data_IF_523368755919
#
_entry.id   IF_523368755919
#
_cell.length_a   1.000
_cell.length_b   1.000
_cell.length_c   1.000
_cell.angle_alpha   90.00
_cell.angle_beta   90.00
_cell.angle_gamma   90.00
#
_symmetry.space_group_name_H-M   'P 1'
#
loop_
_entity.id
_entity.type
_entity.pdbx_description
1 polymer ?
#
# COMPACT_ATOMS: atom_id res chain seq x y z
N UNK A 1 19.85 -2.32 -6.54
CA UNK A 1 19.36 -3.66 -7.05
C UNK A 1 18.85 -4.40 -5.73
N UNK A 2 18.05 -5.53 -5.43
CA UNK A 2 18.08 -6.13 -4.77
C UNK A 2 18.85 -7.42 -4.92
N UNK A 3 19.39 -8.23 -4.02
CA UNK A 3 20.11 -9.60 -3.90
C UNK A 3 19.01 -10.54 -4.13
N UNK A 4 19.51 -11.74 -4.63
CA UNK A 4 18.44 -13.24 -4.65
C UNK A 4 18.06 -13.54 -2.94
N UNK A 5 19.27 -13.14 -1.96
CA UNK A 5 18.94 -13.46 -0.37
C UNK A 5 17.80 -12.65 -0.07
N UNK A 6 17.67 -11.32 -0.73
CA UNK A 6 16.60 -10.52 -0.22
C UNK A 6 15.21 -11.19 -1.22
N UNK A 7 15.49 -11.42 -2.29
CA UNK A 7 13.85 -12.25 -2.74
C UNK A 7 13.84 -13.79 -1.76
N UNK A 8 14.69 -14.28 -1.62
CA UNK A 8 14.82 -15.45 -0.06
C UNK A 8 13.58 -15.17 0.86
N UNK A 9 14.30 -14.02 1.46
CA UNK A 9 14.27 -12.57 2.69
C UNK A 9 12.89 -12.88 2.50
N UNK A 10 12.26 -12.02 1.37
CA UNK A 10 10.54 -11.72 0.85
C UNK A 10 9.75 -13.15 1.04
N UNK A 11 10.52 -14.31 0.24
CA UNK A 11 9.36 -15.33 -0.19
C UNK A 11 9.42 -15.83 1.41
N UNK A 12 10.25 -15.63 1.99
CA UNK A 12 9.90 -16.33 3.49
C UNK A 12 9.50 -15.76 4.63
N UNK A 13 9.37 -14.36 4.41
CA UNK A 13 8.81 -13.45 5.71
C UNK A 13 7.61 -12.87 5.00
N UNK A 14 7.22 -12.58 3.85
CA UNK A 14 6.31 -11.79 3.31
C UNK A 14 6.51 -10.28 3.09
N UNK A 15 7.37 -9.83 3.09
CA UNK A 15 7.79 -8.48 3.34
C UNK A 15 9.42 -7.93 2.73
N UNK A 16 9.72 -7.08 2.54
CA UNK A 16 11.07 -6.51 2.31
C UNK A 16 11.10 -5.18 2.20
N UNK A 17 12.11 -4.38 3.27
CA UNK A 17 12.36 -3.22 3.10
C UNK A 17 13.82 -2.79 2.32
N UNK A 18 13.45 -1.75 0.91
CA UNK A 18 14.66 -1.29 0.17
C UNK A 18 14.88 0.09 0.29
N UNK A 19 16.45 0.27 0.90
CA UNK A 19 16.36 1.30 1.05
C UNK A 19 16.66 2.61 -0.30
N UNK A 20 16.45 3.52 -0.38
CA UNK A 20 16.97 4.80 -1.14
C UNK A 20 16.34 4.56 -2.47
N UNK A 21 15.23 4.35 -2.72
CA UNK A 21 14.25 3.67 -4.17
C UNK A 21 14.31 4.81 -4.57
N UNK A 22 14.12 6.01 -3.83
CA UNK A 22 13.56 7.47 -4.53
C UNK A 22 14.88 8.30 -3.81
N UNK A 23 15.49 8.94 -4.58
CA UNK A 23 16.11 10.39 -4.12
C UNK A 23 15.39 11.12 -3.52
N UNK A 24 16.15 12.29 -2.70
CA UNK A 24 15.18 13.12 -1.86
C UNK A 24 14.48 14.24 -2.73
N UNK A 25 14.92 14.33 -3.81
CA UNK A 25 14.10 15.02 -5.13
C UNK A 25 12.85 14.52 -5.08
N UNK A 26 12.69 13.13 -5.70
CA UNK A 26 11.50 12.44 -6.32
C UNK A 26 10.79 12.77 -5.09
N UNK A 27 11.27 12.28 -3.87
CA UNK A 27 10.96 12.02 -2.44
C UNK A 27 9.46 13.81 -2.10
N UNK A 28 10.45 14.86 -2.56
CA UNK A 28 10.04 16.20 -2.40
C UNK A 28 9.11 16.93 -3.58
N UNK A 29 9.06 15.97 -4.72
CA UNK A 29 8.43 15.76 -5.79
C UNK A 29 6.70 15.30 -5.39
N UNK A 30 7.41 14.27 -5.22
CA UNK A 30 5.58 13.16 -4.94
C UNK A 30 4.91 14.21 -3.19
N UNK A 31 5.95 14.60 -2.46
CA UNK A 31 5.37 15.56 -0.96
C UNK A 31 4.82 16.52 -1.54
N UNK A 32 4.93 17.61 -2.23
CA UNK A 32 4.29 18.73 -2.95
C UNK A 32 3.04 17.96 -3.90
N UNK A 33 3.15 17.26 -4.80
CA UNK A 33 1.52 16.85 -5.10
C UNK A 33 0.85 15.93 -3.97
N UNK A 34 0.96 15.80 -2.99
CA UNK A 34 0.27 15.33 -1.58
C UNK A 34 -0.32 16.58 -1.20
N UNK A 35 0.49 17.77 -1.03
CA UNK A 35 -0.44 19.08 -0.43
C UNK A 35 -1.33 19.53 -1.44
N UNK A 36 -0.60 19.28 -2.78
CA UNK A 36 -1.41 19.79 -4.04
C UNK A 36 -2.84 19.55 -3.96
N UNK A 37 -3.02 17.76 -3.82
CA UNK A 37 -4.34 17.02 -3.95
C UNK A 37 -4.76 17.63 -2.55
N UNK A 38 -4.24 17.72 -1.66
CA UNK A 38 -4.86 18.06 -0.63
C UNK A 38 -5.72 19.31 -0.31
N UNK A 39 -4.99 20.60 -0.85
CA UNK A 39 -5.50 21.74 -0.97
C UNK A 39 -6.73 21.77 -1.89
N UNK A 40 -6.37 21.18 -3.39
CA UNK A 40 -7.73 21.11 -4.14
C UNK A 40 -8.91 20.25 -3.69
N UNK A 41 -9.00 18.85 -3.13
CA UNK A 41 -9.53 18.55 -2.26
C UNK A 41 -10.42 19.76 -1.29
N UNK A 42 -9.80 20.15 -0.66
CA UNK A 42 -10.40 21.19 0.44
C UNK A 42 -10.99 22.27 0.09
N UNK A 43 -10.48 22.69 -1.29
CA UNK A 43 -11.44 23.81 -2.07
C UNK A 43 -12.36 23.33 -2.68
N UNK A 44 -12.32 21.80 -3.09
CA UNK A 44 -14.04 21.14 -3.85
C UNK A 44 -14.96 20.68 -2.94
N UNK A 45 -14.26 21.81 -1.51
CA UNK A 45 -15.47 21.07 -0.21
C UNK A 45 -15.71 19.21 0.09
N UNK A 46 -14.85 18.45 -0.52
CA UNK A 46 -14.40 17.27 -0.76
C UNK A 46 -14.05 16.96 0.96
N UNK A 47 -14.97 15.42 1.50
CA UNK A 47 -14.01 15.26 2.72
C UNK A 47 -13.21 14.04 2.32
N UNK A 48 -11.51 13.98 2.63
CA UNK A 48 -10.63 13.12 2.46
C UNK A 48 -10.39 12.12 3.23
N UNK A 49 -11.06 12.77 4.66
CA UNK A 49 -10.61 11.62 5.49
C UNK A 49 -11.40 10.20 4.77
N UNK A 50 -10.60 9.38 5.01
CA UNK A 50 -10.85 7.60 4.79
C UNK A 50 -11.54 7.32 6.52
N UNK A 51 -12.96 6.99 6.02
CA UNK A 51 -13.30 6.21 7.28
C UNK A 51 -13.11 5.15 7.22
N UNK A 52 -12.55 4.87 8.26
CA UNK A 52 -12.36 3.43 8.80
C UNK A 52 -13.72 2.84 9.63
N UNK A 53 -14.56 1.73 8.43
CA UNK A 53 -15.78 1.04 9.00
C UNK A 53 -15.24 0.15 10.03
N UNK A 54 -15.23 0.29 11.07
CA UNK A 54 -14.57 -0.71 12.12
C UNK A 54 -14.77 -0.79 13.89
N UNK A 55 -15.26 -1.83 14.23
CA UNK A 55 -16.06 -1.40 15.73
C UNK A 55 -14.42 -1.81 16.94
N UNK A 56 -13.10 -1.16 16.19
CA UNK A 56 -11.98 -1.45 17.08
C UNK A 56 -12.24 -0.16 18.10
N UNK A 57 -12.04 0.86 17.90
CA UNK A 57 -12.44 2.12 19.18
C UNK A 57 -13.73 2.23 19.43
N UNK A 58 -14.11 2.69 20.38
CA UNK A 58 -15.25 3.45 20.76
C UNK A 58 -15.40 4.35 19.56
N UNK A 59 -16.66 4.50 19.28
CA UNK A 59 -17.39 5.53 18.47
C UNK A 59 -16.48 7.07 18.56
N UNK A 60 -16.76 7.47 19.67
CA UNK A 60 -16.48 8.17 20.64
C UNK A 60 -14.78 9.26 20.09
N UNK A 61 -14.28 7.86 19.93
CA UNK A 61 -12.65 7.83 19.98
C UNK A 61 -12.33 8.23 18.06
N UNK A 62 -12.80 7.21 17.64
CA UNK A 62 -13.31 7.00 15.78
C UNK A 62 -13.56 8.39 15.86
N UNK A 63 -14.38 8.97 15.95
CA UNK A 63 -14.72 10.62 15.22
C UNK A 63 -13.50 11.47 15.56
N UNK A 64 -12.63 11.64 16.22
CA UNK A 64 -11.30 12.23 16.25
C UNK A 64 -10.40 11.81 15.96
N UNK A 65 -10.07 10.48 15.00
CA UNK A 65 -9.13 10.38 14.27
C UNK A 65 -9.15 10.95 12.63
N UNK A 66 -8.08 10.89 12.41
CA UNK A 66 -7.74 11.67 10.87
C UNK A 66 -6.81 10.79 10.58
N UNK A 67 -7.37 10.08 9.35
CA UNK A 67 -6.85 9.97 8.01
C UNK A 67 -7.09 10.45 6.92
N UNK A 68 -5.73 11.15 5.70
CA UNK A 68 -6.40 11.51 4.62
C UNK A 68 -5.71 10.74 3.80
N UNK A 69 -6.78 9.99 2.93
CA UNK A 69 -6.64 9.23 1.81
C UNK A 69 -7.27 9.56 0.89
N UNK A 70 -6.10 9.28 -0.43
CA UNK A 70 -7.12 9.45 -1.73
C UNK A 70 -6.42 8.19 -2.71
N UNK A 71 -7.20 7.46 -3.21
CA UNK A 71 -7.18 6.58 -4.45
C UNK A 71 -6.67 7.09 -5.53
N UNK A 72 -5.94 6.56 -6.35
CA UNK A 72 -5.44 6.87 -8.00
C UNK A 72 -4.86 8.18 -8.35
N UNK A 73 -3.98 8.39 -6.87
CA UNK A 73 -2.81 9.27 -7.23
C UNK A 73 -1.92 9.42 -8.44
N UNK A 74 -1.97 8.22 -8.93
CA UNK A 74 -1.35 8.34 -10.19
C UNK A 74 -1.74 9.36 -11.80
N UNK A 75 -3.23 9.21 -11.21
CA UNK A 75 -4.29 9.84 -12.02
C UNK A 75 -4.31 11.58 -12.06
N UNK A 76 -4.07 11.80 -10.53
CA UNK A 76 -3.81 13.09 -10.16
C UNK A 76 -2.56 14.31 -10.33
N UNK A 77 -1.25 13.35 -9.89
CA UNK A 77 0.04 14.27 -10.30
C UNK A 77 0.62 13.26 -11.30
N UNK A 78 1.90 13.80 -12.49
CA UNK A 78 2.53 12.79 -12.83
C UNK A 78 3.80 12.56 -12.13
N UNK A 79 4.36 13.30 -10.56
CA UNK A 79 5.03 12.61 -9.96
C UNK A 79 5.03 10.90 -9.51
N UNK A 80 3.52 10.38 -9.24
CA UNK A 80 2.82 9.27 -8.72
C UNK A 80 3.51 8.46 -10.03
N UNK A 81 2.97 9.05 -11.41
CA UNK A 81 3.15 7.98 -12.41
C UNK A 81 4.93 7.48 -12.49
N UNK A 82 5.33 8.26 -12.31
CA UNK A 82 6.83 8.34 -12.86
C UNK A 82 7.34 7.54 -11.58
N UNK A 83 6.86 7.69 -10.31
CA UNK A 83 7.35 6.64 -8.99
C UNK A 83 7.09 5.51 -9.38
N UNK A 84 5.73 5.11 -9.78
CA UNK A 84 4.84 3.76 -10.42
C UNK A 84 5.25 3.13 -11.00
N UNK A 85 6.35 3.53 -12.21
CA UNK A 85 7.02 2.85 -13.40
C UNK A 85 8.63 3.01 -13.01
N UNK A 86 8.80 3.68 -11.90
CA UNK A 86 10.40 4.20 -11.74
C UNK A 86 11.84 3.04 -11.79
N UNK A 87 12.58 3.18 -12.41
CA UNK A 87 13.95 2.15 -12.82
C UNK A 87 14.09 0.64 -11.44
N UNK A 88 14.34 2.03 -10.49
CA UNK A 88 14.53 0.90 -9.29
C UNK A 88 13.55 0.02 -8.41
N UNK A 89 11.92 1.00 -8.75
CA UNK A 89 11.06 -0.20 -8.03
C UNK A 89 10.61 -1.40 -9.02
N UNK A 90 10.61 -0.95 -10.73
CA UNK A 90 10.31 -2.19 -11.51
C UNK A 90 11.08 -3.18 -11.02
N UNK A 91 13.02 -3.06 -11.07
CA UNK A 91 13.34 -3.91 -11.07
C UNK A 91 13.71 -4.96 -9.59
N UNK A 92 12.87 -4.45 -8.74
CA UNK A 92 12.41 -5.11 -7.74
C UNK A 92 11.08 -5.80 -7.89
N UNK A 93 10.41 -5.37 -8.39
CA UNK A 93 9.09 -5.79 -8.72
C UNK A 93 8.91 -7.21 -9.16
N UNK A 94 9.97 -7.09 -10.65
CA UNK A 94 10.56 -7.91 -11.63
C UNK A 94 10.64 -9.38 -11.06
N UNK A 95 11.82 -8.83 -9.82
CA UNK A 95 12.58 -10.76 -9.27
C UNK A 95 11.67 -10.99 -8.38
N UNK A 96 10.32 -9.91 -7.46
CA UNK A 96 9.60 -10.44 -6.34
C UNK A 96 8.39 -11.41 -7.10
N UNK A 97 7.97 -10.59 -8.13
CA UNK A 97 6.57 -11.28 -8.69
C UNK A 97 6.59 -11.51 -9.90
N UNK A 98 7.37 -11.15 -10.81
CA UNK A 98 8.02 -12.15 -11.71
C UNK A 98 8.18 -10.68 -13.09
N UNK A 99 8.56 -11.00 -13.95
CA UNK A 99 8.92 -10.21 -15.18
C UNK A 99 7.49 -8.93 -15.62
N UNK A 100 6.81 -9.87 -15.94
CA UNK A 100 5.26 -8.72 -16.25
C UNK A 100 4.97 -8.31 -15.15
N UNK A 101 4.41 -7.25 -14.85
CA UNK A 101 3.62 -6.57 -13.34
C UNK A 101 2.98 -5.77 -14.55
N UNK A 102 2.01 -5.88 -13.48
CA UNK A 102 1.07 -4.20 -13.68
C UNK A 102 0.51 -3.77 -12.46
N UNK A 103 0.06 -2.47 -12.44
CA UNK A 103 -0.97 -1.87 -11.71
C UNK A 103 -1.85 -2.14 -11.53
N UNK A 104 -2.68 -2.58 -9.94
CA UNK A 104 -4.06 -2.88 -9.54
C UNK A 104 -4.21 -0.99 -9.24
N UNK A 105 -3.95 -0.43 -8.48
CA UNK A 105 -4.15 0.76 -7.97
C UNK A 105 -3.29 1.90 -7.18
N UNK A 106 -3.36 2.30 -6.83
CA UNK A 106 -2.23 3.50 -6.10
C UNK A 106 -3.39 4.13 -4.93
N UNK A 107 -2.64 4.73 -4.02
CA UNK A 107 -3.54 5.44 -3.19
C UNK A 107 -2.22 5.91 -1.98
N UNK A 108 -2.50 7.62 -1.69
CA UNK A 108 -1.62 7.86 -0.71
C UNK A 108 -2.27 8.38 0.93
N UNK A 109 -1.68 7.95 2.09
CA UNK A 109 -2.35 8.06 3.28
C UNK A 109 -1.74 9.38 4.03
N UNK A 110 -1.89 9.93 4.57
CA UNK A 110 -1.42 10.87 5.61
C UNK A 110 -1.80 10.52 7.20
N UNK A 111 -0.94 10.19 7.83
CA UNK A 111 -1.36 10.08 9.47
C UNK A 111 -0.86 11.71 9.98
N UNK A 112 -1.87 12.80 10.20
CA UNK A 112 -0.92 13.80 10.95
C UNK A 112 -1.36 13.60 12.08
N UNK A 113 -0.44 14.94 12.63
CA UNK A 113 0.24 14.53 13.97
C UNK A 113 -1.05 14.41 14.98
N UNK A 114 -0.72 14.17 16.01
CA UNK A 114 -1.50 13.58 17.38
C UNK A 114 -3.14 12.62 17.27
N UNK A 115 -3.28 12.95 15.90
CA UNK A 115 -4.66 12.75 15.94
C UNK A 115 -4.43 11.24 15.00
N UNK A 116 -3.88 11.06 14.03
CA UNK A 116 -3.76 10.26 12.80
C UNK A 116 -4.00 8.27 13.68
N UNK A 117 -4.61 8.31 12.49
CA UNK A 117 -5.08 6.89 13.05
C UNK A 117 -4.60 5.41 13.00
N UNK A 118 -4.95 4.84 14.15
CA UNK A 118 -4.10 3.58 14.09
C UNK A 118 -5.32 2.32 12.75
N UNK A 119 -4.55 1.69 12.54
CA UNK A 119 -4.77 0.93 11.48
C UNK A 119 -4.97 -0.65 12.41
N UNK A 120 -6.27 -1.77 12.45
CA UNK A 120 -5.45 -2.69 13.17
C UNK A 120 -5.10 -3.78 11.83
N UNK A 121 -4.50 -4.57 12.87
CA UNK A 121 -3.76 -5.63 12.32
C UNK A 121 -4.79 -6.78 10.66
N UNK A 122 -4.88 -7.05 9.64
CA UNK A 122 -5.43 -7.01 8.55
C UNK A 122 -4.70 -7.47 7.23
N UNK A 123 -4.95 -8.51 6.59
CA UNK A 123 -4.64 -8.44 5.34
C UNK A 123 -5.32 -7.98 4.19
N UNK A 124 -4.56 -7.49 3.15
CA UNK A 124 -5.07 -6.78 2.22
C UNK A 124 -6.05 -7.47 1.13
N UNK A 125 -6.30 -8.98 0.75
CA UNK A 125 -6.25 -10.24 0.96
C UNK A 125 -8.10 -9.80 0.38
N UNK A 126 -8.89 -9.56 1.63
CA UNK A 126 -10.37 -9.32 1.64
C UNK A 126 -10.81 -8.31 0.32
N UNK A 127 -10.28 -7.50 -0.06
CA UNK A 127 -10.65 -5.85 -0.66
C UNK A 127 -10.70 -6.63 -2.03
N UNK A 128 -9.24 -7.24 -2.51
CA UNK A 128 -9.13 -7.55 -3.86
C UNK A 128 -8.22 -9.16 -4.01
N UNK A 129 -8.97 -10.06 -3.94
CA UNK A 129 -9.01 -11.56 -3.94
C UNK A 129 -8.31 -11.82 -5.81
N UNK A 130 -7.15 -12.92 -5.52
CA UNK A 130 -6.59 -12.92 -6.63
C UNK A 130 -6.34 -14.59 -6.81
N UNK A 131 -6.23 -15.01 -7.78
CA UNK A 131 -5.95 -16.48 -8.14
C UNK A 131 -4.68 -17.18 -7.72
N UNK A 132 -3.68 -16.46 -8.03
CA UNK A 132 -2.50 -16.63 -7.74
C UNK A 132 -1.75 -16.04 -6.58
N UNK A 133 -2.38 -14.80 -5.88
CA UNK A 133 -1.73 -14.62 -4.31
C UNK A 133 -0.45 -13.97 -5.08
N UNK A 134 -0.17 -13.15 -6.00
CA UNK A 134 1.23 -12.65 -6.27
C UNK A 134 1.04 -11.10 -5.86
N UNK A 135 -0.08 -10.52 -5.33
CA UNK A 135 -0.37 -9.56 -4.90
C UNK A 135 0.43 -8.54 -3.75
N UNK A 136 1.46 -7.80 -4.05
CA UNK A 136 2.15 -6.77 -3.28
C UNK A 136 1.91 -5.32 -2.86
N UNK A 137 1.57 -5.04 -2.05
CA UNK A 137 1.82 -3.69 -1.70
C UNK A 137 3.46 -2.80 -1.80
N UNK A 138 3.90 -1.70 -2.77
CA UNK A 138 5.03 -1.19 -2.19
C UNK A 138 4.28 0.23 -1.81
N UNK A 139 4.70 0.52 -0.55
CA UNK A 139 4.60 1.36 0.37
C UNK A 139 5.76 2.41 0.43
N UNK A 140 5.64 3.69 0.10
CA UNK A 140 6.80 4.71 -0.36
C UNK A 140 6.91 5.51 0.62
N UNK A 141 7.74 5.74 1.56
CA UNK A 141 8.10 6.29 2.54
C UNK A 141 8.45 7.74 2.03
N UNK A 142 7.38 8.74 1.64
CA UNK A 142 7.52 9.87 2.20
C UNK A 142 8.44 10.74 3.41
N UNK A 143 7.93 10.47 4.27
CA UNK A 143 8.59 11.09 5.71
C UNK A 143 9.21 9.56 6.34
N UNK A 144 10.06 10.09 7.54
CA UNK A 144 10.84 8.79 7.76
C UNK A 144 9.20 8.39 8.69
N UNK A 145 9.33 7.07 9.14
CA UNK A 145 9.17 6.17 9.72
C UNK A 145 9.27 5.62 10.81
N UNK A 146 9.02 5.52 12.15
CA UNK A 146 9.20 5.22 13.33
C UNK A 146 8.16 4.69 14.04
N UNK A 147 8.29 4.06 15.38
CA UNK A 147 7.52 3.87 16.26
C UNK A 147 6.44 4.82 16.71
N UNK A 148 6.98 5.83 17.07
CA UNK A 148 6.53 7.19 17.32
C UNK A 148 5.53 7.64 16.78
N UNK A 149 5.51 7.67 15.46
CA UNK A 149 5.07 8.34 14.33
C UNK A 149 3.95 7.21 13.16
N UNK A 150 3.49 6.14 14.28
CA UNK A 150 3.29 5.01 14.23
C UNK A 150 3.33 4.12 12.68
N UNK A 151 4.49 3.90 12.67
CA UNK A 151 4.88 2.96 11.45
C UNK A 151 4.51 1.89 11.39
N UNK A 152 4.64 1.03 10.07
CA UNK A 152 4.05 -0.25 9.41
C UNK A 152 4.38 -1.05 10.66
N UNK A 153 3.70 -1.91 11.15
CA UNK A 153 4.59 -3.44 11.70
C UNK A 153 3.58 -4.50 10.76
N UNK A 154 4.13 -5.46 10.66
CA UNK A 154 4.05 -6.81 10.27
C UNK A 154 4.69 -7.84 10.96
N UNK A 155 3.45 -8.88 10.64
CA UNK A 155 3.77 -10.17 11.04
C UNK A 155 4.48 -10.91 10.27
N UNK A 156 5.73 -11.77 10.87
CA UNK A 156 6.50 -11.94 9.46
C UNK A 156 6.37 -13.08 9.19
N UNK A 157 6.35 -13.83 7.70
CA UNK A 157 6.00 -15.32 7.63
C UNK A 157 4.77 -15.70 7.49
N UNK A 158 3.40 -14.62 7.89
CA UNK A 158 2.44 -14.67 8.52
C UNK A 158 1.39 -14.97 6.65
N UNK A 159 1.86 -14.44 5.96
CA UNK A 159 0.84 -15.02 4.25
C UNK A 159 1.10 -16.05 4.17
N UNK A 160 2.11 -17.14 4.72
CA UNK A 160 2.06 -18.52 4.72
C UNK A 160 0.54 -19.12 4.90
N UNK A 161 -0.16 -18.49 6.03
CA UNK A 161 -0.83 -18.76 6.76
C UNK A 161 -2.25 -18.90 5.07
N UNK A 162 -2.13 -18.36 4.54
CA UNK A 162 -3.32 -17.75 3.26
C UNK A 162 -4.39 -17.16 3.68
N UNK A 163 -5.22 -16.93 2.98
CA UNK A 163 -6.20 -16.13 3.47
C UNK A 163 -6.89 -16.38 5.15
N UNK A 164 -7.10 -15.19 6.03
CA UNK A 164 -7.59 -15.47 6.91
C UNK A 164 -9.06 -14.69 7.08
N UNK A 165 -9.89 -15.30 8.15
CA UNK A 165 -11.33 -14.68 8.78
C UNK A 165 -10.97 -13.57 9.26
N UNK A 166 -11.54 -12.12 8.42
CA UNK A 166 -11.41 -11.53 8.93
C UNK A 166 -12.94 -10.97 10.06
N UNK A 167 -12.68 -10.08 11.07
CA UNK A 167 -13.96 -9.31 11.82
C UNK A 167 -14.28 -8.43 11.05
N UNK A 168 -15.92 -7.81 11.10
CA UNK A 168 -16.34 -7.69 9.80
C UNK A 168 -15.34 -7.51 8.56
N UNK A 169 -15.63 -6.47 7.80
CA UNK A 169 -15.19 -6.62 6.30
C UNK A 169 -13.45 -6.41 6.10
N UNK A 170 -12.85 -5.94 7.32
CA UNK A 170 -11.38 -5.64 6.83
C UNK A 170 -10.61 -5.60 8.37
N UNK A 171 -10.47 -6.40 8.71
CA UNK A 171 -9.16 -6.40 10.18
C UNK A 171 -9.60 -8.23 10.85
N UNK A 172 -8.66 -8.19 11.19
CA UNK A 172 -8.48 -9.31 12.19
C UNK A 172 -8.96 -8.88 13.59
N UNK A 173 -9.28 -10.10 14.27
CA UNK A 173 -9.52 -9.87 15.76
C UNK A 173 -8.49 -9.08 16.71
N UNK A 174 -8.18 -8.18 17.18
CA UNK A 174 -7.17 -7.38 17.78
C UNK A 174 -6.56 -7.99 18.92
N UNK A 175 -7.52 -8.84 19.46
CA UNK A 175 -7.16 -9.92 20.90
C UNK A 175 -6.10 -10.88 20.42
N UNK A 176 -6.27 -11.28 19.25
CA UNK A 176 -5.62 -12.30 18.57
C UNK A 176 -4.45 -12.13 17.94
N UNK A 177 -4.58 -10.28 17.44
CA UNK A 177 -3.63 -10.03 16.42
C UNK A 177 -3.22 -8.84 16.64
N UNK A 178 -2.90 -8.33 18.27
CA UNK A 178 -2.96 -6.96 18.96
C UNK A 178 -1.24 -5.99 17.42
N UNK A 179 -2.04 -4.90 17.07
CA UNK A 179 -0.62 -4.02 16.03
C UNK A 179 0.61 -4.26 17.31
N UNK A 180 0.86 -4.16 18.71
CA UNK A 180 2.41 -3.86 19.52
C UNK A 180 2.95 -5.62 19.14
N UNK A 181 2.30 -6.51 18.73
CA UNK A 181 3.38 -7.71 18.44
C UNK A 181 3.97 -7.81 16.81
N UNK A 182 3.24 -7.16 15.85
CA UNK A 182 3.77 -6.74 14.79
C UNK A 182 5.48 -6.57 14.81
N UNK A 183 5.77 -6.83 14.40
CA UNK A 183 7.45 -6.11 13.87
C UNK A 183 7.81 -4.72 13.27
N UNK A 184 7.84 -3.82 13.99
CA UNK A 184 7.72 -2.19 13.21
C UNK A 184 8.82 -1.95 11.83
N UNK A 185 8.19 -1.60 10.91
CA UNK A 185 9.28 -1.32 9.98
C UNK A 185 9.81 0.24 10.01
N UNK A 186 10.85 0.05 10.69
CA UNK A 186 11.41 1.59 10.60
C UNK A 186 12.25 2.09 9.03
N UNK A 187 11.74 3.31 8.74
CA UNK A 187 11.99 3.55 7.36
C UNK A 187 12.77 5.15 7.23
N UNK A 188 13.65 5.48 6.43
CA UNK A 188 13.34 6.82 5.93
C UNK A 188 12.91 7.28 4.67
N UNK A 189 12.70 8.59 4.46
CA UNK A 189 12.09 9.48 3.54
C UNK A 189 12.82 8.21 1.97
N UNK A 190 12.35 7.81 1.32
CA UNK A 190 12.90 7.27 0.17
C UNK A 190 12.82 6.16 -0.01
N UNK A 191 12.41 5.34 1.38
CA UNK A 191 12.31 3.94 1.21
C UNK A 191 11.39 3.45 0.65
N UNK A 192 11.09 2.06 0.11
CA UNK A 192 9.99 1.32 -0.46
C UNK A 192 9.98 -0.28 0.91
N UNK A 193 8.58 0.02 1.39
CA UNK A 193 8.21 -1.47 2.05
C UNK A 193 7.75 -2.18 1.04
N UNK A 194 8.09 -3.11 0.58
CA UNK A 194 6.91 -4.17 -0.16
C UNK A 194 6.61 -5.26 0.84
N UNK A 195 5.23 -5.47 0.74
CA UNK A 195 5.04 -6.57 1.60
C UNK A 195 3.67 -7.07 0.67
N UNK A 196 3.92 -8.84 0.72
CA UNK A 196 2.74 -9.29 -0.25
C UNK A 196 1.26 -9.22 0.59
N UNK A 197 0.11 -9.26 0.12
CA UNK A 197 -1.06 -8.65 0.40
C UNK A 197 -1.34 -9.97 2.03
N UNK A 198 -1.18 -10.67 1.60
CA UNK A 198 -1.78 -11.76 2.42
C UNK A 198 -0.63 -11.47 3.83
N UNK A 199 0.16 -11.01 3.61
CA UNK A 199 1.11 -10.70 5.37
C UNK A 199 -0.02 -9.67 6.06
N UNK A 200 0.26 -10.22 7.20
CA UNK A 200 -0.17 -9.58 8.18
C UNK A 200 0.09 -8.37 8.61
N UNK A 201 -0.49 -6.94 8.34
CA UNK A 201 0.21 -5.71 8.50
C UNK A 201 -1.21 -4.47 9.02
N UNK A 202 -0.42 -3.92 10.23
CA UNK A 202 -1.10 -3.02 10.89
C UNK A 202 -0.32 -1.89 11.19
N UNK A 203 -0.76 -0.44 11.44
CA UNK A 203 -0.41 0.49 12.27
C UNK A 203 -1.04 1.52 13.34
N UNK A 204 0.18 1.52 14.57
CA UNK A 204 -0.42 2.18 16.00
C UNK A 204 -0.46 3.65 15.17
N UNK A 205 -1.21 4.52 16.11
CA UNK A 205 -1.38 5.75 15.79
C UNK A 205 -0.17 6.57 16.15
N UNK A 206 -0.23 7.81 15.34
CA UNK A 206 0.74 8.72 14.77
C UNK A 206 0.61 9.54 16.72
N UNK A 207 1.70 9.08 16.77
CA UNK A 207 1.76 10.42 18.19
C UNK A 207 2.80 11.55 18.21
N UNK A 208 3.24 11.54 17.53
CA UNK A 208 4.36 12.53 17.22
C UNK A 208 3.92 14.32 16.79
N UNK A 209 4.58 15.16 16.71
CA UNK A 209 4.23 16.42 16.22
C UNK A 209 4.34 16.53 14.51
N UNK A 210 4.30 15.45 13.74
CA UNK A 210 4.91 15.32 12.65
C UNK A 210 4.04 14.65 11.23
N UNK A 211 3.65 14.92 10.53
CA UNK A 211 2.93 14.15 9.42
C UNK A 211 3.79 12.92 9.32
N UNK A 212 3.24 11.99 9.30
CA UNK A 212 3.81 10.47 8.12
C UNK A 212 2.57 10.38 7.31
N UNK A 213 3.25 10.43 6.25
CA UNK A 213 3.04 10.23 4.62
C UNK A 213 3.67 9.27 3.60
N UNK A 214 2.68 8.75 3.31
CA UNK A 214 2.93 7.33 2.44
C UNK A 214 2.23 7.23 0.88
N UNK A 215 2.80 6.80 0.01
CA UNK A 215 2.39 6.57 -1.14
C UNK A 215 2.14 4.71 -1.00
N UNK A 216 0.88 4.46 -1.69
CA UNK A 216 0.63 3.13 -1.42
C UNK A 216 0.66 2.79 -3.42
N UNK A 217 1.18 1.83 -3.80
CA UNK A 217 1.62 0.84 -5.20
C UNK A 217 0.81 -0.14 -4.99
N UNK A 218 -0.29 -0.75 -5.43
CA UNK A 218 -0.52 -2.51 -5.52
C UNK A 218 -0.33 -2.76 -7.05
N UNK A 219 0.52 -4.19 -7.01
CA UNK A 219 1.02 -4.64 -7.93
C UNK A 219 0.35 -5.85 -7.93
N UNK A 220 0.41 -6.75 -9.06
CA UNK A 220 0.64 -8.06 -9.36
C UNK A 220 1.41 -8.25 -10.60
N UNK A 221 1.40 -9.66 -10.61
CA UNK A 221 1.84 -10.32 -12.02
C UNK A 221 0.96 -10.30 -12.95
N UNK A 222 1.00 -9.61 -14.06
CA UNK A 222 0.22 -9.77 -14.99
C UNK A 222 -0.55 -11.23 -15.21
N UNK A 223 -0.43 -12.60 -15.25
CA UNK A 223 -1.03 -13.79 -15.26
C UNK A 223 -1.95 -14.02 -13.88
N UNK A 224 -1.97 -13.17 -13.05
CA UNK A 224 -2.73 -13.24 -11.81
C UNK A 224 -4.34 -12.12 -11.72
N UNK A 225 -4.98 -13.10 -12.17
CA UNK A 225 -6.34 -12.16 -12.01
C UNK A 225 -7.04 -12.32 -11.49
N UNK A 226 -8.03 -11.31 -10.95
CA UNK A 226 -8.83 -10.81 -10.09
C UNK A 226 -10.26 -11.64 -9.75
N UNK A 227 -10.46 -12.30 -8.78
CA UNK A 227 -11.71 -12.93 -8.16
C UNK A 227 -12.97 -12.46 -8.00
N UNK A 228 -12.49 -11.36 -7.93
CA UNK A 228 -14.25 -10.39 -7.75
C UNK A 228 -13.90 -8.77 -9.13
N UNK A 229 -15.17 -8.57 -9.12
CA UNK A 229 -15.06 -7.36 -10.08
C UNK A 229 -15.16 -5.87 -8.84
N UNK A 230 -14.67 -6.32 -7.62
CA UNK A 230 -14.65 -4.98 -6.87
C UNK A 230 -13.36 -4.78 -7.18
N UNK A 231 -13.52 -3.29 -6.53
CA UNK A 231 -12.33 -2.56 -6.62
C UNK A 231 -11.36 -2.38 -7.76
N UNK A 232 -12.41 -2.12 -8.97
CA UNK A 232 -11.76 -1.62 -10.44
C UNK A 232 -11.54 -0.55 -10.37
N UNK A 233 -10.43 0.22 -10.78
CA UNK A 233 -9.74 1.48 -9.99
C UNK A 233 -8.66 1.65 -11.31
N UNK A 234 -9.12 3.25 -11.84
CA UNK A 234 -8.16 3.81 -12.54
C UNK A 234 -6.98 3.42 -12.80
N UNK A 235 -6.39 2.81 -14.29
CA UNK A 235 -5.26 2.64 -14.44
C UNK A 235 -4.63 0.86 -14.33
N UNK A 236 -5.96 0.16 -13.47
CA UNK A 236 -5.56 -0.96 -13.73
C UNK A 236 -5.68 -1.77 -14.40
N UNK A 237 -4.71 -2.71 -14.43
CA UNK A 237 -4.24 -3.31 -15.56
C UNK A 237 -3.00 -2.81 -16.27
N UNK A 238 -2.50 -1.54 -15.98
CA UNK A 238 -1.44 -0.99 -16.86
C UNK A 238 0.13 -1.63 -16.67
N UNK A 239 0.38 -1.95 -17.89
CA UNK A 239 1.71 -2.67 -17.84
C UNK A 239 2.75 -1.38 -16.80
N UNK A 240 4.08 -2.03 -16.19
CA UNK A 240 4.87 -1.58 -15.57
C UNK A 240 5.90 -1.61 -15.74
N UNK A 241 6.32 -3.21 -15.66
CA UNK A 241 7.48 -3.81 -16.43
C UNK A 241 6.91 -4.78 -17.22
N UNK A 242 7.69 -5.37 -18.17
CA UNK A 242 7.76 -6.67 -19.11
C UNK A 242 6.63 -6.36 -20.10
N UNK A 243 6.09 -7.46 -20.48
CA UNK A 243 4.84 -7.60 -21.81
C UNK A 243 3.51 -7.92 -20.95
N UNK A 244 2.28 -7.58 -21.26
CA UNK A 244 1.16 -8.32 -21.57
C UNK A 244 0.91 -9.63 -22.24
N UNK A 245 1.30 -10.60 -21.47
CA UNK A 245 1.24 -12.12 -22.22
C UNK A 245 -0.34 -12.46 -22.41
N UNK A 246 -1.22 -11.83 -22.48
CA UNK A 246 -2.17 -11.97 -22.94
C UNK A 246 -3.04 -10.94 -23.95
N UNK A 247 -2.02 -10.06 -24.67
CA UNK A 247 -2.48 -9.16 -25.89
C UNK A 247 -3.16 -9.70 -26.48
N UNK A 248 -3.07 -10.66 -27.18
CA UNK A 248 -4.35 -11.52 -27.68
C UNK A 248 -5.88 -11.86 -27.59
N UNK A 249 -5.81 -11.40 -26.41
CA UNK A 249 -7.05 -11.86 -25.53
C UNK A 249 -7.89 -10.61 -25.09
N UNK A 250 -8.28 -10.18 -25.92
CA UNK A 250 -9.47 -9.03 -25.02
C UNK A 250 -10.25 -9.56 -23.74
N UNK A 251 -9.38 -8.78 -22.20
CA UNK A 251 -9.57 -9.62 -21.14
C UNK A 251 -10.84 -8.98 -21.00
N UNK A 252 -12.39 -9.96 -20.72
CA UNK A 252 -13.60 -9.20 -20.58
C UNK A 252 -13.70 -8.13 -19.64
N UNK A 253 -12.66 -8.21 -18.70
CA UNK A 253 -12.37 -7.32 -17.73
C UNK A 253 -12.39 -5.69 -18.09
N UNK A 254 -11.20 -6.22 -18.85
CA UNK A 254 -10.48 -4.79 -20.05
C UNK A 254 -11.60 -4.22 -20.96
N UNK A 255 -12.17 -5.18 -21.65
CA UNK A 255 -12.96 -4.40 -22.86
C UNK A 255 -14.05 -3.10 -22.49
N UNK A 256 -13.33 -2.00 -22.92
CA UNK A 256 -14.20 -1.03 -22.61
C UNK A 256 -15.10 -0.98 -23.82
N UNK A 257 -16.01 -1.57 -23.93
CA UNK A 257 -17.03 -0.71 -25.12
C UNK A 257 -17.73 0.48 -25.63
#
# INVERSE_FOLDING_TARGET
MIKPQDVDFYNEEGYLLVKGVFNQQEVEEMRRAVGSIIDRAAKANRDHNAQWQGDFLPPEELKKLVLKGFHDVHYHDASFLRALVHPNMTAVLSQLIGPNVQLHHSKMLVKPPENGAAFPMHQDYPYFPHEKNTMLAASVHLDDANIENGCLHVIPGSHKQGPLSHVGRHYLNAKEYPVSEGLPCIAEAGDVLFFNYLTIHGSPQNRSERNRRNVLFQYRSATDFPMTKEHFDWGMGLMVCGENPHFDKAHPEYTIV
#
